data_IF_396571889439
#
_entry.id   IF_396571889439
#
_cell.length_a   1.000
_cell.length_b   1.000
_cell.length_c   1.000
_cell.angle_alpha   90.00
_cell.angle_beta   90.00
_cell.angle_gamma   90.00
#
_symmetry.space_group_name_H-M   'P 1'
#
loop_
_entity.id
_entity.type
_entity.pdbx_description
1 polymer ?
#
# COMPACT_ATOMS: atom_id res chain seq x y z
N UNK A 1 -26.29 23.74 65.93
CA UNK A 1 -25.03 22.83 65.34
C UNK A 1 -25.14 22.49 64.54
N UNK A 2 -25.34 22.58 62.76
CA UNK A 2 -26.22 21.97 61.81
C UNK A 2 -24.72 21.71 60.92
N UNK A 3 -24.95 20.17 60.72
CA UNK A 3 -23.72 19.39 60.02
C UNK A 3 -23.97 19.85 58.29
N UNK A 4 -22.71 19.64 58.10
CA UNK A 4 -22.64 20.21 56.91
C UNK A 4 -22.27 18.54 56.39
N UNK A 5 -23.08 18.33 55.05
CA UNK A 5 -23.03 17.18 54.36
C UNK A 5 -22.23 17.26 52.96
N UNK A 6 -21.28 16.83 52.93
CA UNK A 6 -19.85 16.74 52.17
C UNK A 6 -20.76 15.88 51.01
N UNK A 7 -20.85 16.70 49.97
CA UNK A 7 -21.37 15.74 49.07
C UNK A 7 -20.13 14.70 47.83
N UNK A 8 -19.32 13.80 48.14
CA UNK A 8 -18.50 13.47 47.55
C UNK A 8 -18.84 13.04 45.77
N UNK A 9 -18.91 13.78 45.09
CA UNK A 9 -18.36 13.92 43.59
C UNK A 9 -17.87 12.81 42.49
N UNK A 10 -18.27 11.51 42.95
CA UNK A 10 -17.92 10.38 42.26
C UNK A 10 -17.39 10.70 40.70
N UNK A 11 -16.28 11.64 40.10
CA UNK A 11 -16.31 11.37 38.52
C UNK A 11 -15.72 9.63 37.56
N UNK A 12 -16.85 9.34 37.65
CA UNK A 12 -16.57 7.89 36.91
C UNK A 12 -15.90 8.42 35.34
N UNK A 13 -14.61 8.54 35.33
CA UNK A 13 -13.93 8.01 33.67
C UNK A 13 -14.54 7.08 32.71
N UNK A 14 -15.29 7.47 31.72
CA UNK A 14 -15.49 6.37 31.18
C UNK A 14 -14.01 6.98 30.19
N UNK A 15 -13.66 5.25 30.12
CA UNK A 15 -12.36 4.61 29.20
C UNK A 15 -12.81 4.33 28.08
N UNK A 16 -12.65 5.25 27.03
CA UNK A 16 -13.65 5.39 25.65
C UNK A 16 -12.47 4.01 25.15
N UNK A 17 -12.59 3.01 24.91
CA UNK A 17 -12.00 2.13 24.05
C UNK A 17 -11.44 2.41 23.19
N UNK A 18 -9.97 2.90 23.10
CA UNK A 18 -8.87 2.45 21.76
C UNK A 18 -9.25 1.96 20.95
N UNK A 19 -9.82 2.09 19.54
CA UNK A 19 -9.92 1.21 18.69
C UNK A 19 -8.64 0.78 18.49
N UNK A 20 -8.65 -0.55 17.67
CA UNK A 20 -7.71 -1.50 18.31
C UNK A 20 -6.60 -1.04 16.25
N UNK A 21 -5.72 -0.51 16.86
CA UNK A 21 -4.58 -0.16 15.25
C UNK A 21 -4.22 -1.69 14.90
N UNK A 22 -4.81 -2.06 13.53
CA UNK A 22 -4.90 -2.26 12.35
C UNK A 22 -3.60 -1.97 11.18
N UNK A 23 -2.71 -3.56 10.77
CA UNK A 23 -2.05 -3.33 9.72
C UNK A 23 -2.33 -4.15 8.79
N UNK A 24 -2.91 -4.01 7.59
CA UNK A 24 -2.92 -5.37 6.27
C UNK A 24 -1.66 -5.06 6.17
N UNK A 25 -1.19 -6.59 6.16
CA UNK A 25 -0.17 -7.00 5.39
C UNK A 25 0.19 -8.22 4.27
N UNK A 26 1.04 -7.56 3.27
CA UNK A 26 1.56 -9.19 2.58
C UNK A 26 2.36 -9.87 2.85
N UNK A 27 1.98 -11.23 3.00
CA UNK A 27 2.73 -12.08 3.73
C UNK A 27 2.37 -13.73 2.98
N UNK A 28 3.29 -13.22 1.77
CA UNK A 28 3.88 -14.35 0.81
C UNK A 28 2.68 -14.60 0.39
N UNK A 29 1.74 -15.95 0.44
CA UNK A 29 0.62 -16.32 -0.72
C UNK A 29 -0.64 -16.29 0.20
N UNK A 30 -0.18 -15.19 1.56
CA UNK A 30 -1.75 -14.49 1.91
C UNK A 30 -1.37 -13.10 2.13
N UNK A 31 -2.65 -12.31 2.05
CA UNK A 31 -2.82 -11.01 2.76
C UNK A 31 -4.02 -11.41 3.92
N UNK A 32 -3.09 -10.61 4.89
CA UNK A 32 -3.99 -10.67 6.36
C UNK A 32 -4.30 -9.39 7.31
N UNK A 33 -5.14 -8.65 8.27
CA UNK A 33 -5.20 -7.88 8.96
C UNK A 33 -4.73 -8.41 10.79
N UNK A 34 -3.50 -7.82 10.71
CA UNK A 34 -3.09 -8.01 12.21
C UNK A 34 -3.52 -6.91 13.36
N UNK A 35 -4.02 -7.30 13.99
CA UNK A 35 -4.34 -6.20 15.02
C UNK A 35 -3.11 -6.13 15.65
N UNK A 36 -2.63 -5.08 16.46
CA UNK A 36 -1.40 -4.47 16.76
C UNK A 36 -1.43 -4.41 18.29
N UNK A 37 -1.36 -5.46 18.87
CA UNK A 37 -1.67 -5.46 20.66
C UNK A 37 -0.38 -5.45 21.00
N UNK A 38 -0.54 -6.04 22.44
CA UNK A 38 0.64 -6.27 23.22
C UNK A 38 0.70 -8.12 22.96
N UNK A 39 -0.13 -8.75 22.51
CA UNK A 39 -0.11 -9.87 21.49
C UNK A 39 -1.05 -9.94 20.46
N UNK A 40 -0.08 -9.54 19.03
CA UNK A 40 -0.78 -9.36 18.19
C UNK A 40 -1.46 -10.84 17.25
N UNK A 41 -2.55 -10.75 16.78
CA UNK A 41 -3.43 -11.93 16.26
C UNK A 41 -3.83 -11.25 14.69
N UNK A 42 -3.94 -12.25 13.66
CA UNK A 42 -4.68 -12.15 12.14
C UNK A 42 -5.81 -11.76 12.40
N UNK A 43 -6.56 -11.19 12.57
CA UNK A 43 -8.10 -10.52 12.85
C UNK A 43 -8.78 -11.26 11.34
N UNK A 44 -8.10 -11.53 10.28
CA UNK A 44 -8.64 -11.42 8.80
C UNK A 44 -7.96 -11.91 7.91
N UNK A 45 -8.14 -12.53 7.03
CA UNK A 45 -7.17 -13.01 5.56
C UNK A 45 -7.40 -13.63 4.13
N UNK A 46 -6.77 -13.18 3.55
CA UNK A 46 -7.52 -13.69 2.03
C UNK A 46 -6.13 -14.42 1.42
N UNK A 47 -6.52 -15.52 1.00
CA UNK A 47 -5.71 -16.67 0.37
C UNK A 47 -6.37 -16.69 -1.25
N UNK A 48 -5.81 -16.59 -2.18
CA UNK A 48 -5.89 -16.81 -3.56
C UNK A 48 -6.27 -18.44 -3.72
N UNK A 49 -5.03 -19.56 -3.41
CA UNK A 49 -6.13 -20.45 -3.35
C UNK A 49 -7.41 -20.93 -2.46
N UNK A 50 -7.93 -20.34 -1.61
CA UNK A 50 -9.03 -20.57 -0.64
C UNK A 50 -10.07 -19.33 -1.73
N UNK A 51 -9.83 -19.49 -2.73
CA UNK A 51 -11.13 -18.62 -3.36
C UNK A 51 -11.94 -19.15 -5.14
N UNK A 52 -13.27 -19.57 -4.58
CA UNK A 52 -13.96 -20.64 -5.88
C UNK A 52 -13.34 -19.53 -6.85
N UNK A 53 -14.14 -18.12 -6.99
CA UNK A 53 -14.55 -17.30 -7.72
C UNK A 53 -13.23 -16.80 -8.35
N UNK A 54 -11.95 -17.28 -8.03
CA UNK A 54 -11.14 -16.84 -8.90
C UNK A 54 -10.95 -18.21 -9.89
N UNK A 55 -10.68 -17.99 -11.13
CA UNK A 55 -10.08 -19.22 -11.67
C UNK A 55 -8.74 -19.43 -11.71
N UNK A 56 -8.55 -20.74 -11.81
CA UNK A 56 -7.84 -21.86 -11.70
C UNK A 56 -6.47 -21.55 -12.06
N UNK A 57 -6.28 -20.36 -12.91
CA UNK A 57 -4.96 -20.17 -13.52
C UNK A 57 -4.65 -18.86 -13.02
N UNK A 58 -5.65 -17.94 -12.43
CA UNK A 58 -5.60 -16.92 -11.92
C UNK A 58 -4.75 -17.20 -10.15
N UNK A 59 -5.67 -18.43 -9.56
CA UNK A 59 -5.00 -18.52 -8.22
C UNK A 59 -3.42 -19.17 -7.95
N UNK A 60 -2.63 -19.61 -8.90
CA UNK A 60 -1.41 -19.52 -9.08
C UNK A 60 -0.70 -18.17 -9.31
N UNK A 61 -1.34 -16.78 -9.47
CA UNK A 61 -0.65 -15.81 -9.40
C UNK A 61 -0.36 -14.89 -8.18
N UNK A 62 -0.78 -15.46 -7.64
CA UNK A 62 -0.64 -15.41 -5.98
C UNK A 62 0.40 -15.73 -5.02
N UNK A 63 1.53 -16.49 -5.54
CA UNK A 63 2.69 -16.71 -4.96
C UNK A 63 3.33 -16.09 -3.94
N UNK A 64 3.36 -15.40 -4.13
CA UNK A 64 3.98 -14.09 -3.24
C UNK A 64 3.62 -12.67 -3.68
N UNK A 65 2.67 -12.00 -2.77
CA UNK A 65 2.10 -11.46 -2.71
C UNK A 65 2.77 -9.81 -2.29
N UNK A 66 2.36 -8.69 -2.92
CA UNK A 66 3.45 -7.40 -2.77
C UNK A 66 3.01 -6.27 -2.43
N UNK A 67 1.27 -5.80 -2.64
CA UNK A 67 0.54 -5.08 -2.19
C UNK A 67 -0.78 -5.14 -2.11
N UNK A 68 -0.59 -4.43 -0.62
CA UNK A 68 -2.27 -4.83 -0.11
C UNK A 68 -2.05 -3.68 0.41
N UNK A 69 -3.57 -2.79 -0.32
CA UNK A 69 -4.10 -1.09 -0.24
C UNK A 69 -5.15 -1.03 0.00
N UNK A 70 -5.97 -0.64 1.50
CA UNK A 70 -7.04 -0.69 1.71
C UNK A 70 -7.60 0.95 0.78
N UNK A 71 -8.74 0.41 -0.01
CA UNK A 71 -9.08 1.92 -0.75
C UNK A 71 -10.59 1.80 -0.43
N UNK A 72 -11.17 3.01 -1.54
CA UNK A 72 -12.17 3.07 -0.90
C UNK A 72 -13.62 2.00 -1.21
N UNK A 73 -14.74 2.28 -0.26
CA UNK A 73 -15.66 0.99 -0.17
C UNK A 73 -15.27 0.29 0.42
N UNK A 74 -13.98 0.02 1.50
CA UNK A 74 -13.54 -1.01 2.01
C UNK A 74 -13.23 -1.94 1.75
N UNK A 75 -12.86 -2.12 0.69
CA UNK A 75 -11.83 -3.07 -0.41
C UNK A 75 -10.75 -2.93 -0.24
N UNK A 76 -9.72 -3.76 -0.25
CA UNK A 76 -8.50 -4.25 -0.60
C UNK A 76 -7.54 -4.66 -1.70
N UNK A 77 -6.99 -3.50 -2.57
CA UNK A 77 -6.07 -3.95 -3.47
C UNK A 77 -4.70 -4.47 -3.12
N UNK A 78 -5.14 -5.38 -4.00
CA UNK A 78 -3.86 -6.53 -4.20
C UNK A 78 -3.10 -6.99 -4.74
N UNK A 79 -1.79 -6.70 -5.36
CA UNK A 79 -0.59 -7.32 -6.17
C UNK A 79 0.09 -8.73 -5.61
N UNK A 80 1.10 -9.12 -6.92
CA UNK A 80 1.71 -10.10 -6.53
C UNK A 80 2.31 -9.94 -7.30
N UNK A 81 3.94 -10.45 -7.51
CA UNK A 81 5.32 -10.08 -8.52
C UNK A 81 5.27 -11.99 -9.10
N UNK A 82 4.21 -12.72 -8.64
CA UNK A 82 3.97 -13.54 -9.35
C UNK A 82 2.83 -13.43 -10.43
N UNK A 83 2.62 -12.04 -10.95
CA UNK A 83 1.77 -11.63 -11.95
C UNK A 83 0.31 -11.12 -11.34
N UNK A 84 -0.11 -11.28 -10.28
CA UNK A 84 -1.79 -11.64 -9.82
C UNK A 84 -1.86 -10.45 -9.71
N UNK A 85 -3.18 -9.42 -9.87
CA UNK A 85 -4.03 -8.43 -9.22
C UNK A 85 -5.11 -8.81 -8.94
N UNK A 86 -5.92 -8.50 -7.64
CA UNK A 86 -7.50 -8.65 -7.46
C UNK A 86 -7.82 -7.70 -6.54
N UNK A 87 -8.69 -7.04 -6.63
CA UNK A 87 -9.71 -5.92 -5.93
C UNK A 87 -10.63 -7.23 -5.09
N UNK A 88 -10.37 -6.93 -3.67
CA UNK A 88 -11.70 -7.55 -2.70
C UNK A 88 -12.12 -6.90 -1.60
N UNK A 89 -13.46 -7.28 -1.30
CA UNK A 89 -14.10 -7.07 -0.52
C UNK A 89 -13.78 -6.90 0.90
N UNK A 90 -13.50 -6.48 1.82
CA UNK A 90 -12.56 -6.69 3.18
C UNK A 90 -13.45 -7.57 3.72
N UNK A 91 -14.82 -7.01 4.00
CA UNK A 91 -16.11 -7.61 4.82
C UNK A 91 -16.54 -9.21 4.58
N UNK A 92 -16.68 -9.27 3.09
CA UNK A 92 -16.74 -10.98 2.98
C UNK A 92 -15.47 -11.69 2.34
N UNK A 93 -14.34 -11.30 2.29
CA UNK A 93 -13.37 -11.55 1.88
C UNK A 93 -13.41 -12.19 -0.09
N UNK A 94 -14.84 -11.74 -0.88
CA UNK A 94 -15.28 -11.92 -1.99
C UNK A 94 -14.17 -11.54 -3.12
N UNK A 95 -13.28 -11.54 -4.00
CA UNK A 95 -12.49 -11.64 -5.27
C UNK A 95 -13.77 -10.33 -6.02
N UNK A 96 -13.85 -9.19 -6.23
CA UNK A 96 -14.52 -8.85 -7.19
C UNK A 96 -14.22 -8.44 -8.36
N UNK A 97 -12.82 -8.24 -8.31
CA UNK A 97 -11.87 -8.52 -9.78
C UNK A 97 -10.28 -8.88 -9.59
N UNK A 98 -10.32 -9.48 -11.16
CA UNK A 98 -8.86 -9.74 -10.97
C UNK A 98 -8.44 -9.24 -12.46
N UNK A 99 -6.49 -9.35 -12.27
CA UNK A 99 -5.88 -8.77 -13.24
C UNK A 99 -4.93 -9.75 -13.30
N UNK A 100 -3.87 -9.56 -14.61
CA UNK A 100 -2.18 -9.60 -14.30
C UNK A 100 -1.30 -8.25 -15.25
N UNK A 101 -0.34 -8.65 -14.52
CA UNK A 101 0.37 -8.00 -15.25
C UNK A 101 1.93 -8.38 -14.88
N UNK A 102 2.98 -8.62 -15.90
CA UNK A 102 4.24 -9.20 -15.00
C UNK A 102 4.86 -8.37 -14.46
N UNK A 103 5.16 -8.99 -12.75
CA UNK A 103 5.73 -8.94 -11.61
C UNK A 103 5.10 -7.14 -11.23
N UNK A 104 3.89 -7.52 -10.65
CA UNK A 104 2.99 -6.67 -10.35
C UNK A 104 3.03 -6.13 -8.66
N UNK A 105 4.27 -5.30 -8.90
CA UNK A 105 4.57 -4.82 -7.75
C UNK A 105 3.42 -3.31 -6.96
N UNK A 106 2.80 -2.90 -7.45
CA UNK A 106 1.46 -2.39 -6.91
C UNK A 106 0.87 -1.57 -7.39
N UNK A 107 -0.48 -1.23 -6.81
CA UNK A 107 -1.53 -0.84 -7.65
C UNK A 107 -2.74 0.70 -6.69
N UNK A 108 -3.34 1.23 -7.55
CA UNK A 108 -4.36 2.01 -6.74
C UNK A 108 -5.48 2.29 -7.55
N UNK A 109 -6.34 2.84 -7.20
CA UNK A 109 -8.10 2.76 -7.91
C UNK A 109 -8.23 3.71 -7.84
N UNK A 110 -8.23 3.88 -9.03
CA UNK A 110 -8.58 5.44 -10.04
C UNK A 110 -10.55 5.90 -9.87
N UNK A 111 -10.53 7.01 -10.94
CA UNK A 111 -12.06 7.16 -10.45
C UNK A 111 -12.86 6.69 -11.14
N UNK A 112 -13.61 6.21 -11.44
CA UNK A 112 -14.59 5.06 -12.46
C UNK A 112 -14.37 3.57 -12.25
N UNK A 113 -13.93 3.12 -10.77
CA UNK A 113 -13.62 1.71 -10.52
C UNK A 113 -12.46 1.44 -11.85
N UNK A 114 -11.48 2.18 -12.36
CA UNK A 114 -10.46 1.86 -12.78
C UNK A 114 -9.43 1.27 -12.16
N UNK A 115 -8.23 0.43 -12.38
CA UNK A 115 -7.62 -0.21 -11.29
C UNK A 115 -6.39 0.30 -12.07
N UNK A 116 -4.84 0.88 -11.68
CA UNK A 116 -3.95 0.80 -12.14
C UNK A 116 -2.98 -0.27 -11.80
N UNK A 117 -2.18 -0.90 -12.11
CA UNK A 117 -1.05 -1.87 -11.86
C UNK A 117 0.41 -1.23 -12.04
N UNK A 118 1.31 -0.90 -11.04
CA UNK A 118 2.38 -0.41 -11.81
C UNK A 118 3.26 -1.88 -11.40
N UNK A 119 3.99 -2.73 -12.60
CA UNK A 119 4.70 -3.66 -12.94
C UNK A 119 5.89 -3.30 -13.15
N UNK A 120 6.90 -4.36 -11.98
CA UNK A 120 8.05 -4.35 -12.16
C UNK A 120 8.49 -5.22 -13.46
N UNK A 121 9.96 -5.26 -13.28
CA UNK A 121 10.96 -6.04 -14.47
C UNK A 121 10.34 -7.57 -14.98
N UNK A 122 9.82 -7.59 -16.06
CA UNK A 122 9.22 -8.61 -16.50
C UNK A 122 9.56 -8.83 -18.17
N UNK A 123 9.90 -9.81 -18.62
CA UNK A 123 10.21 -9.51 -20.43
C UNK A 123 8.84 -9.73 -20.66
N UNK A 124 8.67 -8.64 -21.99
CA UNK A 124 6.89 -8.20 -22.57
C UNK A 124 6.23 -8.21 -21.67
N UNK A 125 6.01 -8.39 -20.44
CA UNK A 125 5.07 -8.18 -19.58
C UNK A 125 5.01 -7.07 -18.36
N UNK A 126 5.93 -6.69 -18.27
CA UNK A 126 6.36 -6.03 -17.08
C UNK A 126 7.05 -4.46 -17.41
N UNK A 127 7.76 -3.97 -16.89
CA UNK A 127 8.18 -2.34 -16.87
C UNK A 127 6.89 -1.54 -17.22
N UNK A 128 5.88 -1.35 -16.84
CA UNK A 128 4.56 -0.62 -17.14
C UNK A 128 4.28 -0.28 -16.12
N UNK A 129 3.13 0.78 -16.52
CA UNK A 129 1.68 1.13 -15.83
C UNK A 129 0.51 0.66 -16.83
N UNK A 130 -0.33 -0.05 -15.60
CA UNK A 130 -1.52 -0.54 -16.72
C UNK A 130 -2.84 -0.47 -16.39
N UNK A 131 -3.55 -0.24 -16.70
CA UNK A 131 -4.93 0.31 -16.33
C UNK A 131 -6.22 -0.88 -16.85
N UNK A 132 -6.79 -1.01 -15.64
CA UNK A 132 -7.74 -1.77 -15.87
C UNK A 132 -9.05 -1.15 -15.70
N UNK A 133 -10.43 -1.86 -16.39
CA UNK A 133 -11.55 -1.67 -15.60
C UNK A 133 -11.94 -2.91 -14.71
N UNK A 134 -11.98 -2.25 -13.29
CA UNK A 134 -12.56 -3.21 -11.88
C UNK A 134 -14.28 -3.79 -12.38
N UNK A 135 -14.89 -3.28 -13.50
CA UNK A 135 -15.85 -4.17 -13.51
C UNK A 135 -15.94 -5.06 -14.87
N UNK A 136 -14.84 -5.48 -15.16
CA UNK A 136 -14.92 -6.37 -16.07
C UNK A 136 -13.32 -7.09 -15.76
N UNK A 137 -13.59 -8.02 -14.74
CA UNK A 137 -12.59 -9.06 -14.38
C UNK A 137 -12.46 -10.04 -15.61
N UNK A 138 -10.97 -10.10 -14.87
CA UNK A 138 -10.18 -11.00 -16.42
C UNK A 138 -9.68 -10.13 -17.29
N UNK A 139 -10.22 -9.05 -17.58
CA UNK A 139 -10.21 -8.42 -19.30
C UNK A 139 -8.72 -7.57 -18.98
N UNK A 140 -8.75 -7.51 -20.21
CA UNK A 140 -7.41 -6.80 -21.04
C UNK A 140 -7.62 -5.32 -20.71
N UNK A 141 -6.02 -5.12 -20.55
CA UNK A 141 -5.98 -3.46 -20.21
C UNK A 141 -6.49 -2.10 -20.60
N UNK A 142 -6.89 -1.72 -20.16
CA UNK A 142 -7.57 -0.57 -21.50
C UNK A 142 -6.51 0.49 -21.81
N UNK A 143 -5.21 0.32 -21.24
CA UNK A 143 -4.23 1.19 -21.53
C UNK A 143 -2.71 1.09 -20.73
N UNK A 144 -1.85 0.88 -21.62
CA UNK A 144 -0.86 1.12 -20.73
C UNK A 144 0.60 1.72 -21.04
N UNK A 145 1.65 2.44 -20.33
CA UNK A 145 2.46 3.03 -20.74
C UNK A 145 3.59 2.73 -20.09
N UNK A 146 4.88 2.86 -21.13
CA UNK A 146 6.27 2.89 -20.22
C UNK A 146 6.75 3.04 -18.60
N UNK A 147 6.69 2.26 -17.80
CA UNK A 147 7.74 2.89 -16.85
C UNK A 147 8.47 1.77 -16.08
N UNK A 148 10.09 1.81 -16.09
CA UNK A 148 10.88 0.80 -16.11
C UNK A 148 10.63 0.33 -14.25
N UNK A 149 10.64 -0.67 -13.85
CA UNK A 149 10.99 -1.40 -12.49
C UNK A 149 9.60 -0.30 -11.57
N UNK A 150 8.14 -0.50 -12.30
CA UNK A 150 7.32 -0.39 -11.45
C UNK A 150 7.27 -0.58 -10.32
N UNK A 151 6.98 0.00 -9.07
CA UNK A 151 7.11 -0.43 -7.61
C UNK A 151 5.92 0.22 -6.74
N UNK A 152 5.18 1.85 -7.47
CA UNK A 152 4.69 2.39 -6.45
C UNK A 152 3.66 2.94 -7.84
N UNK A 153 2.37 2.94 -6.79
CA UNK A 153 1.15 3.85 -7.33
C UNK A 153 0.48 4.41 -6.41
N UNK A 154 0.03 6.15 -6.53
CA UNK A 154 -0.85 6.33 -5.58
C UNK A 154 -1.29 7.53 -6.42
N UNK A 155 -3.05 7.65 -6.43
CA UNK A 155 -3.78 7.98 -6.91
C UNK A 155 -4.14 9.41 -5.76
N UNK A 156 -4.05 10.72 -5.97
CA UNK A 156 -3.98 11.96 -5.27
C UNK A 156 -5.26 12.90 -5.83
N UNK A 157 -6.52 12.21 -4.99
CA UNK A 157 -7.40 12.98 -5.45
C UNK A 157 -7.69 14.62 -5.71
N UNK A 158 -7.31 14.74 -4.20
CA UNK A 158 -7.15 16.33 -4.31
C UNK A 158 -6.41 17.12 -5.54
N UNK A 159 -5.67 16.77 -6.11
CA UNK A 159 -5.00 17.12 -6.67
C UNK A 159 -5.28 16.36 -8.82
N UNK A 160 -6.13 15.46 -8.67
CA UNK A 160 -6.48 14.60 -10.04
C UNK A 160 -5.26 13.86 -10.64
N UNK A 161 -4.63 13.63 -9.62
CA UNK A 161 -2.60 13.38 -10.12
C UNK A 161 -2.36 11.78 -9.98
N UNK A 162 -2.39 10.80 -10.69
CA UNK A 162 -1.49 9.62 -10.17
C UNK A 162 -0.10 9.80 -10.13
N UNK A 163 0.39 9.62 -8.86
CA UNK A 163 1.96 9.44 -8.80
C UNK A 163 2.22 7.93 -8.79
N UNK A 164 3.31 7.95 -10.15
CA UNK A 164 4.05 6.20 -9.76
C UNK A 164 5.40 6.68 -9.75
N UNK A 165 6.24 5.03 -9.31
CA UNK A 165 7.15 5.59 -8.88
C UNK A 165 7.86 4.30 -9.82
N UNK A 166 9.40 4.53 -10.60
CA UNK A 166 9.64 3.48 -10.96
C UNK A 166 11.57 3.34 -10.32
N UNK A 167 12.53 2.75 -11.21
CA UNK A 167 13.76 2.71 -10.44
C UNK A 167 14.31 3.92 -10.20
N UNK A 168 14.21 4.81 -10.92
CA UNK A 168 15.19 6.09 -10.58
C UNK A 168 14.54 7.47 -10.96
N UNK A 169 12.92 7.43 -10.95
CA UNK A 169 12.03 8.12 -11.34
C UNK A 169 10.96 8.33 -10.47
N UNK A 170 10.57 8.90 -9.81
CA UNK A 170 9.02 9.46 -9.87
C UNK A 170 8.19 10.26 -10.95
N UNK A 171 6.90 9.76 -11.44
CA UNK A 171 6.31 10.61 -12.19
C UNK A 171 4.94 10.79 -11.35
N UNK A 172 4.36 12.25 -12.03
CA UNK A 172 3.22 12.14 -12.34
C UNK A 172 2.24 11.98 -13.19
N UNK A 173 1.00 11.53 -13.78
CA UNK A 173 0.10 11.51 -14.80
C UNK A 173 -1.00 12.00 -14.32
N UNK A 174 -1.76 12.92 -15.13
CA UNK A 174 -3.11 13.38 -15.78
C UNK A 174 -3.99 12.11 -16.44
N UNK A 175 -5.07 12.01 -16.00
CA UNK A 175 -6.13 11.76 -16.75
C UNK A 175 -6.24 12.03 -17.90
N UNK A 176 -6.46 11.56 -18.85
CA UNK A 176 -6.60 11.57 -20.18
C UNK A 176 -7.72 11.16 -21.11
N UNK A 177 -9.03 11.39 -21.31
CA UNK A 177 -10.25 10.80 -22.27
C UNK A 177 -11.14 9.64 -21.21
N UNK A 178 -10.84 10.17 -19.69
CA UNK A 178 -11.26 9.15 -18.63
C UNK A 178 -12.35 8.66 -19.02
N UNK A 179 -13.39 9.33 -19.51
CA UNK A 179 -14.78 9.09 -19.20
C UNK A 179 -14.96 7.69 -20.62
N UNK A 180 -14.03 8.12 -21.69
CA UNK A 180 -13.94 7.55 -22.98
C UNK A 180 -14.20 5.96 -22.81
N UNK A 181 -13.97 5.01 -24.04
CA UNK A 181 -13.54 3.35 -23.88
C UNK A 181 -12.17 3.63 -24.25
N UNK A 182 -11.61 4.52 -24.69
CA UNK A 182 -9.76 4.43 -24.37
C UNK A 182 -9.36 5.30 -23.56
N UNK A 183 -9.25 4.95 -22.41
CA UNK A 183 -8.79 6.61 -21.28
C UNK A 183 -6.84 6.29 -21.73
N UNK A 184 -6.75 7.23 -21.00
CA UNK A 184 -5.09 7.47 -20.83
C UNK A 184 -4.21 8.19 -19.63
N UNK A 185 -3.30 8.17 -19.90
CA UNK A 185 -2.43 8.53 -18.67
C UNK A 185 -1.97 9.46 -19.37
N UNK A 186 -1.88 10.51 -19.14
CA UNK A 186 -0.52 11.64 -20.27
C UNK A 186 0.59 12.09 -18.90
N UNK A 187 1.94 11.77 -18.91
CA UNK A 187 2.97 12.66 -18.37
C UNK A 187 2.83 13.81 -18.33
N UNK A 188 2.51 14.21 -16.72
CA UNK A 188 2.54 15.56 -16.26
C UNK A 188 3.73 16.30 -15.90
N UNK A 189 4.57 15.65 -15.33
CA UNK A 189 6.03 15.74 -14.78
C UNK A 189 7.09 14.44 -14.55
N UNK A 190 8.64 14.53 -14.25
CA UNK A 190 8.87 13.72 -13.72
C UNK A 190 9.87 14.14 -12.96
N UNK A 191 10.84 13.33 -11.74
CA UNK A 191 11.41 13.66 -10.82
C UNK A 191 12.28 13.05 -10.36
N UNK A 192 13.75 12.74 -10.63
CA UNK A 192 14.69 12.04 -10.54
C UNK A 192 14.54 11.85 -8.85
N UNK A 193 14.65 10.52 -8.49
CA UNK A 193 15.36 10.13 -6.94
C UNK A 193 16.54 10.73 -6.60
N UNK A 194 16.69 10.82 -5.25
CA UNK A 194 18.09 10.90 -4.84
C UNK A 194 18.48 10.05 -4.49
N UNK A 195 18.36 9.12 -4.71
CA UNK A 195 18.91 7.20 -5.03
C UNK A 195 18.13 6.45 -6.03
N UNK A 196 18.90 5.31 -6.05
CA UNK A 196 18.12 4.33 -7.35
C UNK A 196 17.83 3.16 -6.27
N UNK A 197 16.58 2.54 -7.23
CA UNK A 197 16.14 1.44 -6.53
C UNK A 197 14.37 2.14 -6.03
N UNK A 198 13.83 2.36 -6.21
CA UNK A 198 12.78 3.13 -6.03
C UNK A 198 11.97 1.55 -5.34
N UNK A 199 11.52 1.85 -4.17
CA UNK A 199 10.53 0.55 -3.68
C UNK A 199 8.94 1.28 -3.35
N UNK A 200 9.17 1.37 -2.35
CA UNK A 200 7.95 2.35 -1.24
C UNK A 200 7.44 3.44 -1.94
N UNK A 201 5.85 3.70 -2.36
CA UNK A 201 5.23 4.81 -2.69
C UNK A 201 4.04 5.35 -1.49
N UNK A 202 3.99 5.96 -0.63
CA UNK A 202 2.68 6.16 0.15
C UNK A 202 2.62 7.53 0.28
N UNK A 203 1.59 8.00 0.39
CA UNK A 203 0.62 9.26 0.83
C UNK A 203 1.08 9.45 2.49
N UNK A 204 1.63 10.65 2.77
CA UNK A 204 1.50 10.93 4.43
C UNK A 204 0.06 11.37 4.45
N UNK A 205 -0.29 10.77 4.95
CA UNK A 205 -2.08 11.51 5.90
C UNK A 205 -1.56 12.84 6.42
N UNK A 206 -2.93 13.69 5.69
CA UNK A 206 -2.81 14.94 6.15
C UNK A 206 -2.27 15.70 5.34
N UNK A 207 -1.05 15.40 4.63
CA UNK A 207 -0.17 16.08 4.05
C UNK A 207 0.23 16.42 2.57
N UNK A 208 0.83 17.01 2.01
CA UNK A 208 0.78 17.40 0.66
C UNK A 208 2.24 15.97 0.38
N UNK A 209 2.74 15.44 1.40
CA UNK A 209 4.27 14.74 1.22
C UNK A 209 3.51 13.47 0.47
N UNK A 210 4.57 12.29 0.21
CA UNK A 210 4.55 10.68 -0.39
C UNK A 210 5.82 10.43 0.58
N UNK A 211 5.60 9.60 0.63
CA UNK A 211 7.02 8.61 1.43
C UNK A 211 7.60 7.80 -0.10
N UNK A 212 8.87 8.24 0.01
CA UNK A 212 9.31 7.51 -1.30
C UNK A 212 10.63 6.60 -0.79
N UNK A 213 10.86 5.19 -0.88
CA UNK A 213 12.00 4.30 -0.43
C UNK A 213 12.67 4.30 -1.57
N UNK A 214 13.84 4.21 -1.45
CA UNK A 214 14.93 4.00 -2.25
C UNK A 214 15.89 2.93 -1.39
N UNK A 215 17.24 2.28 -2.28
CA UNK A 215 18.44 1.19 -1.75
C UNK A 215 19.20 2.37 -0.45
N UNK A 216 19.57 3.37 -0.42
CA UNK A 216 19.96 4.18 0.31
C UNK A 216 18.98 4.72 1.73
N UNK A 217 17.83 4.83 1.56
CA UNK A 217 17.38 5.07 3.20
C UNK A 217 15.67 5.66 2.02
N UNK A 218 14.95 6.89 3.15
CA UNK A 218 13.23 6.96 2.84
C UNK A 218 13.48 8.80 2.62
N UNK A 219 12.45 9.16 1.76
CA UNK A 219 12.87 9.90 1.60
C UNK A 219 11.10 10.90 1.93
N UNK A 220 10.93 12.25 1.61
CA UNK A 220 9.57 12.61 1.22
C UNK A 220 9.44 13.75 0.30
N UNK A 221 8.71 13.25 -0.52
CA UNK A 221 8.50 14.12 -1.67
C UNK A 221 7.56 15.14 -1.68
N UNK A 222 7.26 16.44 -1.52
CA UNK A 222 6.10 17.25 -1.77
C UNK A 222 6.24 17.36 -2.87
N UNK A 223 4.52 17.30 -2.81
CA UNK A 223 3.57 17.37 -4.35
C UNK A 223 3.63 18.36 -5.02
N UNK A 224 3.60 19.41 -3.63
CA UNK A 224 3.52 21.08 -4.43
C UNK A 224 4.62 21.45 -4.43
N UNK A 225 5.56 21.54 -3.41
CA UNK A 225 6.78 22.13 -4.22
C UNK A 225 7.87 21.37 -4.90
N UNK A 226 7.47 19.88 -5.47
CA UNK A 226 7.82 19.32 -6.01
C UNK A 226 9.42 19.09 -5.47
N UNK A 227 9.84 18.37 -4.59
CA UNK A 227 11.02 18.34 -3.87
C UNK A 227 11.25 17.37 -3.08
N UNK A 228 12.37 16.75 -3.01
CA UNK A 228 12.43 15.16 -1.93
C UNK A 228 13.37 16.50 -0.99
N UNK A 229 12.91 15.76 0.25
CA UNK A 229 14.01 15.99 1.61
C UNK A 229 13.79 14.60 2.15
N UNK A 230 15.35 14.18 3.34
CA UNK A 230 15.62 13.33 3.39
C UNK A 230 14.20 12.65 5.05
N UNK A 231 13.39 11.96 5.46
CA UNK A 231 12.86 11.43 5.83
C UNK A 231 13.37 11.26 7.31
N UNK A 232 12.80 12.13 8.36
CA UNK A 232 13.70 12.33 9.90
C UNK A 232 13.62 10.87 10.76
N UNK A 233 12.99 9.99 10.33
CA UNK A 233 13.10 8.86 11.01
C UNK A 233 13.59 7.55 9.85
N UNK A 234 13.93 8.02 9.52
CA UNK A 234 14.34 6.60 8.19
C UNK A 234 15.45 6.90 7.28
N UNK A 235 15.91 8.18 7.38
CA UNK A 235 16.99 8.33 5.76
C UNK A 235 17.77 7.78 6.02
N UNK A 236 18.63 7.62 6.85
CA UNK A 236 19.35 6.13 6.89
C UNK A 236 18.85 4.54 6.92
N UNK A 237 17.79 4.36 6.88
CA UNK A 237 17.47 3.01 6.62
C UNK A 237 17.22 2.35 5.70
N UNK A 238 18.22 1.75 5.32
CA UNK A 238 18.59 1.17 3.58
C UNK A 238 17.34 -0.02 3.41
N UNK A 239 16.99 -0.20 2.26
CA UNK A 239 16.24 -1.38 1.65
C UNK A 239 14.95 -1.27 2.70
N UNK A 240 14.21 -0.23 2.73
CA UNK A 240 13.07 -0.01 3.00
C UNK A 240 11.78 -0.61 2.19
N UNK A 241 11.19 -1.82 2.28
CA UNK A 241 10.30 -1.97 1.39
C UNK A 241 8.73 -1.76 1.13
N UNK A 242 8.62 -1.32 2.65
CA UNK A 242 7.29 -0.47 2.95
C UNK A 242 7.49 0.60 4.03
N UNK A 243 6.74 1.43 3.98
CA UNK A 243 6.42 2.61 5.48
C UNK A 243 5.14 3.56 4.81
N UNK A 244 4.45 2.97 6.18
CA UNK A 244 3.14 3.78 6.07
C UNK A 244 2.82 4.19 7.76
N UNK A 245 2.19 5.74 7.83
CA UNK A 245 1.45 6.44 8.80
C UNK A 245 0.54 6.20 9.17
N UNK A 246 0.07 5.72 10.62
CA UNK A 246 -0.95 5.99 11.31
C UNK A 246 -1.75 7.42 11.67
N UNK A 247 -2.56 7.56 10.74
CA UNK A 247 -3.42 9.06 10.81
C UNK A 247 -3.71 9.63 11.84
N UNK A 248 -4.52 8.41 12.68
CA UNK A 248 -4.74 9.27 14.28
C UNK A 248 -3.92 9.80 15.17
N UNK A 249 -2.72 8.76 15.42
CA UNK A 249 -1.69 8.98 16.43
C UNK A 249 0.01 9.22 15.40
N UNK A 250 -0.20 9.13 14.40
CA UNK A 250 1.05 9.60 13.61
C UNK A 250 2.23 8.65 13.90
N UNK A 251 1.94 7.36 14.22
CA UNK A 251 2.80 6.14 14.53
C UNK A 251 3.33 5.78 13.19
N UNK A 252 4.61 5.78 13.00
CA UNK A 252 5.04 5.23 11.48
C UNK A 252 5.62 3.38 11.67
N UNK A 253 5.09 2.53 11.02
CA UNK A 253 5.64 0.93 10.94
C UNK A 253 5.91 1.26 9.25
N UNK A 254 7.13 0.00 9.48
CA UNK A 254 7.92 -0.41 8.15
C UNK A 254 8.32 -1.03 8.36
N UNK A 255 8.53 -2.27 6.56
CA UNK A 255 9.34 -3.46 6.92
C UNK A 255 10.51 -3.05 5.92
N UNK A 256 11.77 -4.04 6.67
CA UNK A 256 13.11 -3.69 5.92
C UNK A 256 13.48 -5.23 5.60
N UNK A 257 14.11 -4.87 4.33
CA UNK A 257 14.08 -6.36 3.79
C UNK A 257 15.48 -7.10 4.51
N UNK A 258 16.05 -8.33 5.31
CA UNK A 258 16.54 -9.47 5.78
C UNK A 258 17.23 -9.60 5.17
N UNK A 259 19.20 -9.02 4.36
CA UNK A 259 19.84 -9.58 3.43
C UNK A 259 20.25 -10.41 3.90
N UNK A 260 20.26 -11.96 3.02
CA UNK A 260 20.32 -11.65 1.10
C UNK A 260 18.42 -10.94 0.39
N UNK A 261 17.94 -11.87 1.59
CA UNK A 261 16.28 -11.90 1.25
C UNK A 261 15.55 -10.52 1.04
N UNK A 262 14.57 -10.83 0.21
CA UNK A 262 13.96 -9.44 -0.09
C UNK A 262 12.76 -9.16 0.61
N UNK A 263 12.42 -9.53 1.83
CA UNK A 263 10.95 -9.78 2.53
C UNK A 263 11.82 -9.84 3.97
N UNK A 264 11.33 -9.77 4.83
CA UNK A 264 11.75 -9.78 6.70
C UNK A 264 10.12 -10.44 7.05
N UNK A 265 10.58 -10.97 8.28
CA UNK A 265 9.48 -11.34 9.53
C UNK A 265 9.51 -10.90 10.54
N UNK A 266 9.64 -8.93 10.08
CA UNK A 266 9.96 -7.63 11.23
C UNK A 266 8.89 -6.97 10.26
N UNK A 267 8.05 -6.22 11.58
CA UNK A 267 7.47 -4.90 11.61
C UNK A 267 7.99 -3.99 12.63
N UNK A 268 8.52 -3.08 11.97
CA UNK A 268 9.69 -1.93 12.78
C UNK A 268 8.07 -0.67 12.55
N UNK A 269 8.54 -0.17 14.38
CA UNK A 269 7.37 0.92 14.38
C UNK A 269 9.08 2.53 14.98
N UNK A 270 8.32 3.25 14.73
CA UNK A 270 9.04 4.48 15.34
C UNK A 270 7.30 5.43 15.97
N UNK A 271 7.63 6.03 17.05
CA UNK A 271 6.39 6.77 18.06
C UNK A 271 5.23 5.66 18.27
N UNK A 272 6.02 4.64 19.53
CA UNK A 272 7.35 4.75 19.99
C UNK A 272 7.96 3.86 19.44
N UNK A 273 9.40 3.12 19.16
CA UNK A 273 10.60 2.56 19.07
C UNK A 273 9.90 1.27 19.12
N UNK A 274 9.42 0.01 18.41
CA UNK A 274 9.31 -1.03 18.67
C UNK A 274 9.55 -2.11 17.30
N UNK A 275 9.82 -3.43 17.78
CA UNK A 275 10.41 -4.14 16.77
C UNK A 275 9.14 -5.06 16.96
N UNK A 276 8.39 -5.89 16.44
CA UNK A 276 7.52 -7.12 16.14
C UNK A 276 7.53 -7.67 15.28
N UNK A 277 8.15 -9.12 15.59
CA UNK A 277 8.57 -10.11 14.70
C UNK A 277 7.03 -11.22 14.72
N UNK A 278 7.22 -11.44 13.59
CA UNK A 278 6.41 -12.54 13.29
C UNK A 278 6.87 -14.24 12.67
N UNK A 279 7.14 -14.44 13.74
CA UNK A 279 7.80 -16.40 13.68
C UNK A 279 7.19 -17.01 12.09
N UNK A 280 7.66 -17.33 11.51
CA UNK A 280 7.51 -17.99 10.28
C UNK A 280 6.89 -17.03 8.93
N UNK A 281 6.23 -16.05 9.33
CA UNK A 281 6.07 -15.11 8.04
C UNK A 281 7.29 -14.38 7.25
N UNK A 282 6.58 -14.44 5.65
CA UNK A 282 7.67 -13.34 4.93
C UNK A 282 7.21 -12.22 4.20
N UNK A 283 7.32 -11.09 5.10
CA UNK A 283 6.31 -10.03 4.39
C UNK A 283 7.06 -9.27 3.63
N UNK A 284 6.49 -8.25 3.00
CA UNK A 284 7.37 -7.56 1.94
C UNK A 284 6.69 -6.29 2.11
N UNK A 285 5.33 -5.86 2.08
CA UNK A 285 4.61 -4.20 2.30
C UNK A 285 3.44 -4.60 3.39
N UNK A 286 2.90 -3.39 4.23
CA UNK A 286 1.79 -3.33 4.89
C UNK A 286 1.68 -2.07 5.13
N UNK A 287 0.42 -1.70 4.93
CA UNK A 287 0.01 -0.42 5.35
C UNK A 287 -1.07 -0.69 6.40
N UNK A 288 -1.14 0.53 7.38
CA UNK A 288 -2.16 0.75 8.35
C UNK A 288 -3.84 0.94 7.58
N UNK A 289 -4.71 0.33 8.07
CA UNK A 289 -5.90 0.42 8.13
C UNK A 289 -6.76 2.14 8.64
N UNK A 290 -6.67 2.95 7.90
CA UNK A 290 -7.23 4.69 8.79
C UNK A 290 -8.48 4.01 9.07
#
# INVERSE_FOLDING_TARGET
MTPVLTMLLLLLTLAVPVAAQELLVCGWDEVFVLEVADTPRKVWRWKAADRPELPAEYRTKFATTDECKPVAGQRILITASSDGAALVDRATGQTRWWGQCGNAHSADLLPGDRVVLACSVREGTGNRLAVFDARSPGGAALFATELYSGHGAVWDEARGRLWALGEKELRAYRLEAWESSRPSLALDSRHALPDVGGHELAAVPGSAQLLVSTHAGVWRFDRDARTFVADPDLKDVHDVKSATIHAPTGRLAYTQADAPNWWTSRIQFRRPDVVLTLDGEKMYKIRWIQ
#
